data_IF_060583743499
#
_entry.id   IF_060583743499
#
_cell.length_a   1.000
_cell.length_b   1.000
_cell.length_c   1.000
_cell.angle_alpha   90.00
_cell.angle_beta   90.00
_cell.angle_gamma   90.00
#
_symmetry.space_group_name_H-M   'P 1'
#
loop_
_entity.id
_entity.type
_entity.pdbx_description
1 polymer ?
#
# COMPACT_ATOMS: atom_id res chain seq x y z
N UNK A 1 11.03 14.91 6.30
CA UNK A 1 9.83 14.80 6.37
C UNK A 1 9.11 16.13 6.47
N UNK A 2 8.38 16.83 5.89
CA UNK A 2 7.54 18.14 6.67
C UNK A 2 6.13 17.36 7.28
N UNK A 3 6.21 18.07 8.28
CA UNK A 3 5.35 17.60 9.15
C UNK A 3 3.78 17.75 9.21
N UNK A 4 3.62 18.56 8.20
CA UNK A 4 2.13 19.31 7.77
C UNK A 4 1.13 18.29 6.71
N UNK A 5 2.00 16.87 6.17
CA UNK A 5 1.36 15.98 5.30
C UNK A 5 0.87 14.78 5.42
N UNK A 6 0.93 14.32 6.51
CA UNK A 6 0.70 12.95 7.03
C UNK A 6 -1.12 13.53 7.57
N UNK A 7 -1.50 13.86 6.47
CA UNK A 7 -3.17 13.86 6.80
C UNK A 7 -4.10 12.48 6.80
N UNK A 8 -3.55 11.58 6.12
CA UNK A 8 -4.57 10.38 5.59
C UNK A 8 -4.07 9.23 6.63
N UNK A 9 -5.04 7.97 6.62
CA UNK A 9 -4.67 7.38 6.90
C UNK A 9 -4.74 5.91 5.71
N UNK A 10 -3.37 4.48 6.44
CA UNK A 10 -3.20 3.45 5.33
C UNK A 10 -3.39 2.38 6.31
N UNK A 11 -4.23 1.31 5.89
CA UNK A 11 -4.35 0.29 6.74
C UNK A 11 -3.41 -1.36 5.73
N UNK A 12 -2.52 -1.79 6.72
CA UNK A 12 -2.13 -3.00 6.23
C UNK A 12 -2.86 -4.21 7.02
N UNK A 13 -2.98 -5.13 6.21
CA UNK A 13 -3.76 -6.29 6.89
C UNK A 13 -3.12 -7.64 5.80
N UNK A 14 -2.56 -8.59 6.67
CA UNK A 14 -1.89 -9.75 6.45
C UNK A 14 -2.58 -10.71 6.27
N UNK A 15 -2.58 -11.65 5.61
CA UNK A 15 -3.43 -13.09 5.68
C UNK A 15 -2.96 -14.33 6.82
N UNK A 16 -4.04 -14.43 7.57
CA UNK A 16 -3.71 -15.19 8.61
C UNK A 16 -5.14 -16.50 8.47
N UNK A 17 -3.94 -17.70 8.97
CA UNK A 17 -4.44 -18.61 9.24
C UNK A 17 -5.74 -18.88 10.42
N UNK A 18 -7.13 -18.46 10.40
CA UNK A 18 -8.00 -18.75 11.35
C UNK A 18 -8.96 -20.28 11.50
N UNK A 19 -8.01 -21.14 12.61
CA UNK A 19 -8.31 -22.05 13.10
C UNK A 19 -10.21 -21.86 13.77
N UNK A 20 -11.03 -22.11 12.94
CA UNK A 20 -12.59 -22.53 13.53
C UNK A 20 -12.40 -23.11 14.60
N UNK A 21 -13.27 -23.17 15.71
CA UNK A 21 -13.46 -24.01 16.51
C UNK A 21 -13.97 -25.46 16.33
N UNK A 22 -14.33 -25.65 15.06
CA UNK A 22 -14.67 -26.76 14.51
C UNK A 22 -13.96 -27.56 13.79
N UNK A 23 -12.74 -27.03 13.66
CA UNK A 23 -11.58 -27.33 13.41
C UNK A 23 -10.73 -26.56 12.24
N UNK A 24 -11.86 -26.22 11.29
CA UNK A 24 -11.39 -25.53 9.71
C UNK A 24 -10.66 -24.56 9.91
N UNK A 25 -9.77 -24.92 9.34
CA UNK A 25 -8.66 -23.82 8.61
C UNK A 25 -9.74 -22.35 7.74
N UNK A 26 -9.30 -21.04 8.09
CA UNK A 26 -10.53 -20.17 7.42
C UNK A 26 -9.13 -18.83 6.90
N UNK A 27 -8.92 -18.75 5.58
CA UNK A 27 -7.76 -17.76 5.32
C UNK A 27 -8.38 -16.28 5.38
N UNK A 28 -8.33 -15.28 6.44
CA UNK A 28 -9.02 -13.95 6.44
C UNK A 28 -7.92 -12.75 6.87
N UNK A 29 -7.78 -11.75 6.18
CA UNK A 29 -7.08 -10.69 6.22
C UNK A 29 -7.35 -9.69 7.30
N UNK A 30 -6.15 -9.71 8.33
CA UNK A 30 -6.37 -9.09 9.92
C UNK A 30 -5.41 -8.46 9.80
N UNK A 31 -6.22 -6.95 9.75
CA UNK A 31 -5.08 -5.54 10.09
C UNK A 31 -4.03 -6.06 11.34
N UNK A 32 -3.09 -5.64 10.82
CA UNK A 32 -1.64 -5.44 11.45
C UNK A 32 -1.32 -3.94 12.16
N UNK A 33 -1.61 -3.38 10.73
CA UNK A 33 -1.07 -1.79 11.32
C UNK A 33 -1.91 -0.49 10.54
N UNK A 34 -2.50 0.03 11.62
CA UNK A 34 -2.88 1.19 11.29
C UNK A 34 -2.28 2.72 11.21
N UNK A 35 -1.55 3.24 9.89
CA UNK A 35 -0.79 4.34 10.19
C UNK A 35 -1.04 5.56 9.09
N UNK A 36 -0.55 6.77 10.10
CA UNK A 36 -0.50 7.96 8.85
C UNK A 36 0.72 7.77 7.94
N UNK A 37 -0.32 8.14 6.38
CA UNK A 37 0.74 8.07 5.34
C UNK A 37 0.45 9.70 4.76
N UNK A 38 1.36 10.17 3.12
CA UNK A 38 1.24 11.02 2.81
C UNK A 38 1.22 10.21 0.98
N UNK A 39 0.28 10.67 0.40
CA UNK A 39 -0.26 10.04 -0.88
C UNK A 39 0.99 11.09 -1.85
N UNK A 40 1.75 10.24 -3.03
CA UNK A 40 2.54 10.74 -3.51
C UNK A 40 2.16 10.88 -4.86
N UNK A 41 1.85 12.31 -5.93
CA UNK A 41 1.43 12.73 -6.98
C UNK A 41 2.61 11.50 -7.79
N UNK A 42 2.23 10.69 -9.05
CA UNK A 42 2.87 10.24 -9.83
C UNK A 42 3.03 11.16 -11.21
N UNK A 43 3.76 11.93 -11.62
CA UNK A 43 4.15 12.63 -12.39
C UNK A 43 4.91 11.66 -13.92
N UNK A 44 3.82 11.29 -14.70
CA UNK A 44 4.45 10.43 -15.98
C UNK A 44 5.47 11.58 -16.53
N UNK A 45 6.68 10.61 -16.55
CA UNK A 45 7.48 11.11 -17.24
C UNK A 45 7.29 10.88 -18.68
N UNK A 46 7.58 12.25 -19.19
CA UNK A 46 7.07 12.53 -20.81
C UNK A 46 7.66 11.45 -21.48
N UNK A 47 7.41 10.32 -22.40
CA UNK A 47 8.44 9.78 -22.71
C UNK A 47 7.62 8.64 -23.93
N UNK A 48 7.07 9.47 -25.08
CA UNK A 48 6.72 8.48 -26.13
C UNK A 48 5.95 6.87 -26.27
N UNK A 49 4.87 7.00 -25.12
CA UNK A 49 4.58 6.31 -24.65
C UNK A 49 3.06 5.52 -24.37
N UNK A 50 1.97 6.23 -24.85
CA UNK A 50 0.76 7.15 -24.64
C UNK A 50 -0.15 5.93 -23.97
N UNK A 51 -0.41 4.77 -24.31
CA UNK A 51 -1.25 4.26 -23.63
C UNK A 51 -0.92 2.99 -22.56
N UNK A 52 0.40 2.47 -22.64
CA UNK A 52 0.50 2.05 -21.48
C UNK A 52 0.70 2.57 -20.17
N UNK A 53 1.60 3.70 -20.15
CA UNK A 53 1.41 4.65 -19.18
C UNK A 53 0.74 5.35 -18.09
N UNK A 54 -0.36 5.58 -19.42
CA UNK A 54 -1.82 6.46 -18.22
C UNK A 54 -2.32 4.96 -18.36
N UNK A 55 -2.46 3.73 -18.27
CA UNK A 55 -3.19 2.62 -17.54
C UNK A 55 -2.60 2.34 -16.24
N UNK A 56 -1.20 2.24 -16.12
CA UNK A 56 -0.36 2.21 -15.70
C UNK A 56 -0.38 3.16 -14.36
N UNK A 57 -0.65 4.09 -14.45
CA UNK A 57 -1.09 5.82 -13.72
C UNK A 57 -2.13 5.52 -13.12
N UNK A 58 -3.05 5.07 -13.82
CA UNK A 58 -4.37 4.97 -13.11
C UNK A 58 -4.75 4.31 -12.28
N UNK A 59 -4.28 3.13 -11.97
CA UNK A 59 -4.02 2.17 -11.65
C UNK A 59 -3.19 1.69 -10.63
N UNK A 60 -1.88 2.62 -10.61
CA UNK A 60 -1.18 2.57 -9.18
C UNK A 60 -1.03 4.15 -8.37
N UNK A 61 -0.87 3.38 -7.48
CA UNK A 61 -0.95 4.72 -6.13
C UNK A 61 0.91 4.82 -5.51
N UNK A 62 1.31 6.06 -5.36
CA UNK A 62 2.55 5.96 -3.92
C UNK A 62 2.16 6.40 -3.04
N UNK A 63 2.36 5.86 -2.17
CA UNK A 63 2.31 6.27 -0.49
C UNK A 63 3.41 6.23 0.50
N UNK A 64 3.50 7.46 1.17
CA UNK A 64 4.77 7.53 1.81
C UNK A 64 4.67 7.30 3.30
N UNK A 65 5.17 6.59 3.58
CA UNK A 65 4.85 6.16 5.38
C UNK A 65 6.01 6.06 6.14
N UNK A 66 6.08 6.40 7.55
CA UNK A 66 7.22 6.25 8.74
C UNK A 66 7.61 4.43 8.39
N UNK A 67 9.20 4.68 8.59
CA UNK A 67 9.48 3.17 8.51
C UNK A 67 8.73 2.45 9.92
N UNK A 68 8.58 1.36 10.11
CA UNK A 68 7.77 0.10 10.66
C UNK A 68 8.05 -1.02 10.20
N UNK A 69 8.39 -1.66 11.20
CA UNK A 69 9.12 -3.35 11.30
C UNK A 69 7.80 -4.55 10.86
N UNK A 70 6.66 -3.81 11.01
CA UNK A 70 5.29 -4.45 10.93
C UNK A 70 4.87 -4.59 9.54
N UNK A 71 5.54 -3.52 8.96
CA UNK A 71 5.44 -3.33 7.06
C UNK A 71 6.16 -4.20 6.10
N UNK A 72 5.49 -5.17 5.50
CA UNK A 72 6.22 -5.99 4.66
C UNK A 72 5.17 -6.20 3.05
N UNK A 73 6.17 -6.97 2.27
CA UNK A 73 5.31 -6.55 0.30
C UNK A 73 4.26 -7.61 0.93
N UNK A 74 4.16 -8.74 1.64
CA UNK A 74 3.34 -9.96 1.32
C UNK A 74 1.97 -9.32 1.81
N UNK A 75 2.08 -8.17 2.49
CA UNK A 75 0.72 -7.35 2.53
C UNK A 75 -0.20 -7.12 2.24
N UNK A 76 -1.18 -6.50 2.31
CA UNK A 76 -2.49 -6.00 1.86
C UNK A 76 -2.84 -5.02 2.03
N UNK A 77 -2.91 -3.43 1.30
CA UNK A 77 -3.36 -1.82 1.73
C UNK A 77 -5.02 -1.55 1.27
N UNK A 78 -5.26 -0.97 2.43
CA UNK A 78 -6.43 -0.62 2.40
C UNK A 78 -6.40 0.99 2.35
N UNK A 79 -6.32 1.88 1.62
CA UNK A 79 -6.28 3.13 1.25
C UNK A 79 -7.78 3.91 0.70
N UNK A 80 -8.42 4.93 1.59
CA UNK A 80 -9.47 5.76 1.32
C UNK A 80 -10.76 4.38 1.09
N UNK A 81 -11.10 3.41 1.63
CA UNK A 81 -11.67 2.43 1.55
C UNK A 81 -11.71 1.42 0.12
N UNK A 82 -10.51 1.30 -0.52
CA UNK A 82 -10.17 0.60 -1.46
C UNK A 82 -9.28 -0.01 -1.09
N UNK A 83 -9.07 -1.17 -1.90
CA UNK A 83 -7.75 -2.37 -1.66
C UNK A 83 -6.83 -2.29 -2.48
N UNK A 84 -5.48 -2.70 -2.38
CA UNK A 84 -4.42 -2.78 -3.04
C UNK A 84 -3.23 -3.51 -2.87
N UNK A 85 -2.72 -4.11 -3.40
CA UNK A 85 -1.61 -4.96 -3.78
C UNK A 85 -0.09 -3.82 -3.61
N UNK A 86 1.02 -4.37 -2.83
CA UNK A 86 2.07 -3.69 -3.00
C UNK A 86 3.23 -4.48 -3.91
N UNK A 87 3.58 -3.34 -4.59
CA UNK A 87 4.19 -3.56 -5.77
C UNK A 87 5.88 -3.34 -5.32
N UNK A 88 6.15 -2.62 -4.93
CA UNK A 88 7.57 -2.33 -4.35
C UNK A 88 7.13 -1.38 -2.99
N UNK A 89 8.30 -1.92 -2.17
CA UNK A 89 8.21 -1.59 -0.61
C UNK A 89 9.98 -0.88 -0.67
N UNK A 90 10.23 0.57 -0.91
CA UNK A 90 11.49 0.92 -0.46
C UNK A 90 11.66 2.02 0.23
N UNK A 91 12.59 1.81 0.63
CA UNK A 91 13.07 2.49 2.21
C UNK A 91 13.90 3.31 1.44
N UNK A 92 13.28 4.65 1.89
CA UNK A 92 14.12 6.01 1.93
C UNK A 92 14.99 6.38 2.84
N UNK A 93 16.00 7.55 2.50
CA UNK A 93 17.20 8.09 3.84
C UNK A 93 16.46 8.19 4.86
N UNK A 94 15.44 9.49 4.83
CA UNK A 94 14.32 9.94 6.12
C UNK A 94 14.33 9.13 6.80
N UNK A 95 14.12 7.78 7.12
CA UNK A 95 13.49 6.47 8.07
C UNK A 95 12.23 6.25 7.56
N UNK A 96 11.67 6.77 5.87
CA UNK A 96 10.52 6.23 5.71
C UNK A 96 10.75 5.46 4.83
N UNK A 97 9.29 4.55 4.12
CA UNK A 97 9.06 3.74 2.92
C UNK A 97 8.41 4.68 1.85
N UNK A 98 8.88 4.53 0.85
CA UNK A 98 7.95 4.10 -0.54
C UNK A 98 7.31 3.50 -0.61
N UNK A 99 6.00 3.15 -1.01
CA UNK A 99 5.27 2.23 -1.01
C UNK A 99 4.63 2.35 -2.56
N UNK A 100 5.03 1.57 -3.55
CA UNK A 100 4.25 1.29 -4.75
C UNK A 100 3.40 0.38 -4.61
N UNK A 101 1.83 0.42 -5.12
CA UNK A 101 0.73 0.00 -4.43
C UNK A 101 0.03 -0.04 -6.23
N UNK A 102 -0.50 -1.22 -6.60
CA UNK A 102 -1.72 -1.50 -7.44
C UNK A 102 -2.85 -1.92 -6.73
N UNK A 103 -3.69 -1.19 -7.65
CA UNK A 103 -5.20 -0.99 -7.44
C UNK A 103 -5.41 -3.13 -7.57
N UNK A 104 -6.00 -3.49 -6.69
CA UNK A 104 -6.72 -4.43 -6.52
C UNK A 104 -8.14 -4.65 -7.71
N UNK A 105 -8.43 -5.29 -8.93
CA UNK A 105 -9.33 -5.27 -9.58
C UNK A 105 -10.39 -6.14 -8.97
N UNK A 106 -11.49 -5.83 -7.97
CA UNK A 106 -12.61 -6.51 -7.60
C UNK A 106 -13.23 -7.19 -8.71
#
# INVERSE_FOLDING_TARGET
>A
MRAGLLKEFITFSELREIRSASGAMKREYAEVLRTRCCRKKLTAAYGNGLNASEEFIANTIILQVRCNALINERQRITYQGKGYKIILLDKQPDNTYLITCSKENG
#
